data_IF_383050024444
#
_entry.id   IF_383050024444
#
_cell.length_a   1.000
_cell.length_b   1.000
_cell.length_c   1.000
_cell.angle_alpha   90.00
_cell.angle_beta   90.00
_cell.angle_gamma   90.00
#
_symmetry.space_group_name_H-M   'P 1'
#
loop_
_entity.id
_entity.type
_entity.pdbx_description
1 polymer ?
#
# COMPACT_ATOMS: atom_id res chain seq x y z
N UNK A 1 10.38 11.48 -8.85
CA UNK A 1 8.81 11.36 -7.72
C UNK A 1 8.31 12.19 -6.66
N UNK A 2 6.92 12.53 -7.39
CA UNK A 2 6.41 13.16 -6.13
C UNK A 2 6.00 13.11 -5.09
N UNK A 3 5.98 13.26 -3.30
CA UNK A 3 5.58 12.52 -2.52
C UNK A 3 4.73 13.75 -1.53
N UNK A 4 3.41 13.24 -1.78
CA UNK A 4 2.47 14.42 -1.12
C UNK A 4 2.26 13.83 0.28
N UNK A 5 1.98 14.41 1.34
CA UNK A 5 1.41 14.32 2.69
C UNK A 5 0.55 15.34 3.10
N UNK A 6 0.03 14.96 4.24
CA UNK A 6 -0.76 16.32 4.64
C UNK A 6 -0.22 17.69 5.09
N UNK A 7 -0.48 18.71 5.27
CA UNK A 7 0.43 19.93 5.32
C UNK A 7 0.93 19.89 6.61
N UNK A 8 1.96 20.12 7.34
CA UNK A 8 2.58 20.17 8.23
C UNK A 8 1.93 21.41 9.42
N UNK A 9 2.14 21.40 10.32
CA UNK A 9 1.69 22.27 11.17
C UNK A 9 3.01 23.47 10.97
N UNK A 10 4.20 23.45 11.38
CA UNK A 10 5.43 23.58 11.52
C UNK A 10 5.98 24.20 10.02
N UNK A 11 6.03 23.44 9.75
CA UNK A 11 6.68 23.74 7.57
C UNK A 11 5.52 23.12 6.97
N UNK A 12 5.20 23.39 6.04
CA UNK A 12 4.33 22.95 4.89
C UNK A 12 4.45 21.32 4.82
N UNK A 13 5.86 21.48 4.22
CA UNK A 13 6.38 19.70 3.88
C UNK A 13 6.38 19.15 4.68
N UNK A 14 6.50 19.23 5.96
CA UNK A 14 6.92 18.62 7.15
C UNK A 14 7.13 17.05 7.21
N UNK A 15 5.95 16.42 6.63
CA UNK A 15 5.58 14.75 6.97
C UNK A 15 6.03 14.41 5.86
N UNK A 16 6.07 14.91 4.36
CA UNK A 16 6.63 14.03 3.35
C UNK A 16 8.45 14.52 3.61
N UNK A 17 8.97 15.38 4.27
CA UNK A 17 10.34 15.53 4.29
C UNK A 17 10.64 14.34 5.49
N UNK A 18 10.26 14.44 6.70
CA UNK A 18 10.36 13.56 8.10
C UNK A 18 10.31 12.20 6.84
N UNK A 19 9.50 11.60 6.17
CA UNK A 19 9.17 9.99 5.43
C UNK A 19 10.94 9.78 4.30
N UNK A 20 11.20 11.50 3.86
CA UNK A 20 12.54 10.97 2.74
C UNK A 20 14.00 10.78 4.16
N UNK A 21 13.73 11.44 5.44
CA UNK A 21 14.17 11.22 6.29
C UNK A 21 14.69 10.03 6.78
N UNK A 22 13.13 9.30 6.99
CA UNK A 22 13.38 7.54 7.56
C UNK A 22 13.90 6.62 6.47
N UNK A 23 13.87 7.42 4.85
CA UNK A 23 14.39 6.66 4.10
C UNK A 23 15.88 6.39 3.67
N UNK A 24 16.47 7.95 3.66
CA UNK A 24 18.05 8.19 4.38
C UNK A 24 18.53 7.34 5.25
N UNK A 25 17.81 7.45 6.02
CA UNK A 25 18.30 6.71 7.67
C UNK A 25 17.90 5.03 7.70
N UNK A 26 16.97 4.50 6.97
CA UNK A 26 16.66 3.23 7.36
C UNK A 26 18.03 1.59 7.20
N UNK A 27 18.15 1.20 7.43
CA UNK A 27 18.78 -0.39 7.88
C UNK A 27 17.62 -1.42 7.84
N UNK A 28 17.69 -2.25 6.73
CA UNK A 28 18.89 -1.80 5.84
C UNK A 28 17.85 -0.97 4.85
N UNK A 29 19.16 -0.49 3.55
CA UNK A 29 18.74 0.89 2.81
C UNK A 29 17.23 0.56 2.20
N UNK A 30 16.47 1.65 1.96
CA UNK A 30 15.55 1.81 0.95
C UNK A 30 15.82 1.57 -0.49
N UNK A 31 16.87 2.56 -0.37
CA UNK A 31 17.09 2.92 -2.26
C UNK A 31 18.13 1.79 -2.01
N UNK A 32 18.52 1.92 -3.57
CA UNK A 32 19.46 0.99 -3.94
C UNK A 32 21.16 1.70 -3.94
N UNK A 33 20.70 3.07 -4.37
CA UNK A 33 21.26 4.16 -4.42
C UNK A 33 21.16 5.38 -3.89
N UNK A 34 22.00 5.75 -2.31
CA UNK A 34 21.66 6.41 -1.78
C UNK A 34 21.24 7.96 -2.42
N UNK A 35 21.81 8.33 -3.73
CA UNK A 35 22.21 9.39 -4.41
C UNK A 35 20.94 9.70 -4.88
N UNK A 36 19.87 8.24 -5.01
CA UNK A 36 18.07 8.73 -5.95
C UNK A 36 17.35 9.36 -5.09
N UNK A 37 17.58 9.73 -3.37
CA UNK A 37 16.89 10.07 -3.09
C UNK A 37 16.72 11.60 -3.30
N UNK A 38 17.48 12.44 -4.46
CA UNK A 38 17.47 13.20 -4.86
C UNK A 38 16.12 13.56 -5.92
N UNK A 39 16.20 12.53 -6.13
CA UNK A 39 14.66 12.09 -7.32
C UNK A 39 13.14 12.61 -6.66
N UNK A 40 13.18 12.38 -5.19
CA UNK A 40 11.87 12.54 -4.51
C UNK A 40 11.65 13.85 -4.05
N UNK A 41 10.77 14.80 -4.82
CA UNK A 41 10.06 15.78 -3.88
C UNK A 41 9.52 16.19 -3.17
N UNK A 42 9.35 16.12 -2.17
CA UNK A 42 8.17 16.62 -0.88
C UNK A 42 7.45 17.55 -1.19
N UNK A 43 5.84 17.42 -1.39
CA UNK A 43 5.42 18.29 -1.25
C UNK A 43 4.20 17.75 0.24
N UNK A 44 3.19 18.96 -0.06
CA UNK A 44 2.00 18.98 0.63
C UNK A 44 0.83 18.90 -0.49
N UNK A 45 -0.66 18.29 0.63
CA UNK A 45 -1.72 18.08 -0.32
C UNK A 45 -2.60 19.15 -0.69
N UNK A 46 -2.03 20.77 0.08
CA UNK A 46 -2.61 21.78 0.08
C UNK A 46 -2.62 22.77 -0.94
N UNK A 47 -0.75 22.49 -1.55
CA UNK A 47 -0.28 23.46 -1.82
C UNK A 47 0.56 22.74 -2.89
N UNK A 48 0.79 21.70 -2.82
CA UNK A 48 1.64 21.57 -4.38
C UNK A 48 0.68 20.18 -5.18
N UNK A 49 -1.14 19.96 -4.64
CA UNK A 49 -1.72 19.37 -5.51
C UNK A 49 -2.18 19.17 -6.85
N UNK A 50 -1.96 20.44 -7.53
CA UNK A 50 -1.63 20.84 -8.94
C UNK A 50 -1.17 19.88 -9.27
N UNK A 51 0.56 19.46 -8.75
CA UNK A 51 1.42 18.82 -9.71
C UNK A 51 1.47 17.66 -10.12
N UNK A 52 -0.24 17.08 -9.66
CA UNK A 52 -0.31 15.47 -10.10
C UNK A 52 -0.54 15.91 -11.55
N UNK A 53 -0.89 16.86 -12.03
CA UNK A 53 -1.15 16.94 -13.50
C UNK A 53 -0.21 16.09 -14.58
N UNK A 54 1.50 16.49 -14.30
CA UNK A 54 2.17 15.78 -14.85
C UNK A 54 2.50 14.34 -14.32
N UNK A 55 1.71 13.88 -13.90
CA UNK A 55 2.15 12.52 -12.96
C UNK A 55 1.54 11.37 -14.21
N UNK A 56 2.16 10.46 -14.90
CA UNK A 56 1.97 9.51 -15.37
C UNK A 56 1.26 8.21 -14.59
N UNK A 57 1.53 8.12 -13.18
CA UNK A 57 0.94 7.10 -12.18
C UNK A 57 1.11 7.93 -10.77
N UNK A 58 -0.39 8.05 -10.45
CA UNK A 58 -0.66 8.46 -9.06
C UNK A 58 -1.11 6.85 -8.38
N UNK A 59 0.10 7.18 -7.10
CA UNK A 59 -0.20 6.31 -5.95
C UNK A 59 -0.88 6.36 -4.64
N UNK A 60 -2.11 6.32 -4.81
CA UNK A 60 -2.44 6.35 -3.54
C UNK A 60 -2.35 5.62 -2.44
N UNK A 61 -2.19 5.94 -0.82
CA UNK A 61 -2.00 5.27 0.17
C UNK A 61 -2.32 6.03 1.40
N UNK A 62 -3.15 7.08 1.44
CA UNK A 62 -4.08 7.29 2.69
C UNK A 62 -4.52 6.79 3.96
N UNK A 63 -4.72 7.15 4.89
CA UNK A 63 -5.23 6.32 6.13
C UNK A 63 -6.83 5.43 5.28
N UNK A 64 -6.71 4.22 5.59
CA UNK A 64 -8.00 3.33 5.27
C UNK A 64 -9.56 3.39 5.52
N UNK A 65 -9.92 4.80 5.13
CA UNK A 65 -10.95 5.58 5.33
C UNK A 65 -11.83 5.29 3.87
N UNK A 66 -12.75 5.13 4.10
CA UNK A 66 -13.54 5.24 2.84
C UNK A 66 -14.20 6.74 1.94
N UNK A 67 -14.37 7.55 3.40
CA UNK A 67 -15.14 9.24 2.70
C UNK A 67 -13.62 10.32 2.72
N UNK A 68 -12.19 9.76 3.14
CA UNK A 68 -11.64 10.48 3.06
C UNK A 68 -10.66 10.13 1.40
N UNK A 69 -10.71 8.46 0.54
CA UNK A 69 -10.08 8.33 -0.25
C UNK A 69 -11.32 8.66 -1.37
N UNK A 70 -12.89 8.76 -1.26
CA UNK A 70 -13.85 9.59 -2.07
C UNK A 70 -13.19 10.81 -2.35
N UNK A 71 -13.03 11.76 -1.32
CA UNK A 71 -12.83 12.87 -1.26
C UNK A 71 -11.59 13.18 -2.05
N UNK A 72 -10.35 12.21 -1.91
CA UNK A 72 -9.64 12.65 -2.13
C UNK A 72 -9.53 12.47 -3.98
N UNK A 73 -10.26 10.87 -4.29
CA UNK A 73 -10.33 10.64 -5.67
C UNK A 73 -11.18 12.00 -6.29
N UNK A 74 -12.08 12.27 -6.18
CA UNK A 74 -12.85 13.85 -7.06
C UNK A 74 -11.75 14.87 -6.75
N UNK A 75 -10.68 15.23 -6.05
CA UNK A 75 -9.72 16.04 -6.14
C UNK A 75 -8.97 15.53 -7.55
N UNK A 76 -8.03 14.35 -7.37
CA UNK A 76 -7.72 14.25 -8.33
C UNK A 76 -8.29 13.55 -9.52
N UNK A 77 -9.56 13.71 -10.04
CA UNK A 77 -9.99 13.32 -10.62
C UNK A 77 -10.53 14.91 -11.83
N UNK A 78 -10.06 15.43 -10.71
CA UNK A 78 -9.82 16.88 -11.40
C UNK A 78 -8.73 17.69 -12.22
N UNK A 79 -7.89 17.05 -11.68
CA UNK A 79 -6.30 17.59 -12.27
C UNK A 79 -5.47 16.75 -12.53
N UNK A 80 -5.36 15.55 -12.30
CA UNK A 80 -4.67 14.52 -13.45
C UNK A 80 -4.73 14.35 -14.75
N UNK A 81 -3.75 14.14 -15.19
CA UNK A 81 -4.04 13.95 -17.20
C UNK A 81 -4.43 12.68 -17.26
N UNK A 82 -5.24 13.10 -18.43
CA UNK A 82 -6.29 12.40 -18.91
C UNK A 82 -5.42 10.61 -19.33
N UNK A 83 -4.16 10.95 -19.33
CA UNK A 83 -2.79 9.61 -19.67
C UNK A 83 -2.53 9.08 -18.45
N UNK A 84 -2.63 9.52 -17.40
CA UNK A 84 -2.31 9.10 -15.92
C UNK A 84 -3.36 7.96 -15.45
N UNK A 85 -2.34 7.10 -14.83
CA UNK A 85 -3.00 5.82 -14.30
C UNK A 85 -3.12 6.33 -12.97
N UNK A 86 -3.72 5.97 -12.30
CA UNK A 86 -4.50 6.15 -10.81
C UNK A 86 -4.50 4.23 -10.08
N UNK A 87 -3.60 4.30 -8.73
CA UNK A 87 -4.06 3.30 -8.18
C UNK A 87 -3.85 3.40 -6.57
N UNK A 88 -4.92 2.39 -5.59
CA UNK A 88 -5.19 2.50 -4.15
C UNK A 88 -4.10 1.56 -3.74
N UNK A 89 -3.43 1.86 -2.75
CA UNK A 89 -2.26 0.53 -2.52
C UNK A 89 -3.10 0.11 -1.19
N UNK A 90 -4.77 0.41 -0.80
CA UNK A 90 -5.82 -0.15 -0.03
C UNK A 90 -5.53 -1.74 0.11
N UNK A 91 -5.63 -2.37 1.09
CA UNK A 91 -5.33 -3.66 1.90
C UNK A 91 -6.46 -4.40 2.14
N UNK A 92 -7.72 -3.77 2.38
CA UNK A 92 -9.28 -4.28 2.17
C UNK A 92 -10.34 -4.04 1.83
N UNK A 93 -10.48 -2.32 1.42
CA UNK A 93 -11.78 -1.58 0.98
C UNK A 93 -11.45 -2.44 -0.63
N UNK A 94 -12.96 -2.70 -1.07
CA UNK A 94 -12.57 -3.45 -2.08
C UNK A 94 -12.78 -2.71 -3.52
N UNK A 95 -12.27 -2.96 -4.68
CA UNK A 95 -11.96 -1.68 -5.69
C UNK A 95 -13.48 -1.62 -6.56
N UNK A 96 -14.93 -2.34 -5.96
CA UNK A 96 -15.99 -1.43 -5.86
C UNK A 96 -16.75 -0.39 -4.98
N UNK A 97 -16.26 -0.90 -4.28
CA UNK A 97 -16.60 0.59 -3.02
C UNK A 97 -15.96 1.30 -3.18
N UNK A 98 -14.35 1.32 -3.94
CA UNK A 98 -13.51 2.75 -4.14
C UNK A 98 -14.24 3.77 -5.12
N UNK A 99 -14.76 2.73 -6.02
CA UNK A 99 -14.94 3.70 -7.52
C UNK A 99 -16.18 3.78 -7.62
N UNK A 100 -17.31 4.04 -6.24
CA UNK A 100 -18.78 4.31 -6.20
C UNK A 100 -18.65 5.73 -6.83
N UNK A 101 -18.46 6.86 -6.40
CA UNK A 101 -18.21 8.00 -6.63
C UNK A 101 -17.54 8.41 -7.61
N UNK A 102 -16.64 7.53 -8.37
CA UNK A 102 -15.92 8.12 -9.13
C UNK A 102 -16.59 8.23 -10.93
N UNK A 103 -15.96 9.33 -11.77
CA UNK A 103 -16.37 9.51 -12.98
C UNK A 103 -16.23 8.15 -13.78
N UNK A 104 -16.80 8.06 -14.53
CA UNK A 104 -16.70 7.06 -15.51
C UNK A 104 -15.16 6.95 -15.99
N UNK A 105 -14.78 8.10 -16.83
CA UNK A 105 -13.54 8.34 -17.04
C UNK A 105 -12.70 8.05 -16.55
N UNK A 106 -12.31 8.35 -14.77
CA UNK A 106 -11.84 7.57 -13.68
C UNK A 106 -11.39 6.39 -13.68
N UNK A 107 -13.22 5.22 -13.71
CA UNK A 107 -12.97 3.91 -13.41
C UNK A 107 -12.11 3.62 -14.85
N UNK A 108 -11.91 4.02 -15.78
CA UNK A 108 -11.52 3.38 -17.42
C UNK A 108 -9.62 3.49 -16.45
N UNK A 109 -9.28 4.36 -15.81
CA UNK A 109 -8.13 4.48 -15.45
C UNK A 109 -7.55 3.84 -13.94
N UNK A 110 -8.47 3.25 -13.47
CA UNK A 110 -8.15 3.48 -11.71
C UNK A 110 -7.96 1.70 -11.73
N UNK A 111 -7.57 1.19 -10.59
CA UNK A 111 -7.05 -0.40 -10.45
C UNK A 111 -6.51 -0.13 -8.76
N UNK A 112 -6.51 -1.22 -8.25
CA UNK A 112 -5.62 -1.26 -7.22
C UNK A 112 -4.16 -1.78 -7.01
N UNK A 113 -3.14 -1.02 -6.90
CA UNK A 113 -1.65 -1.88 -6.51
C UNK A 113 -1.33 -2.42 -5.11
N UNK A 114 -1.80 -3.20 -4.88
CA UNK A 114 -1.36 -3.89 -3.13
C UNK A 114 0.15 -4.18 -3.21
N UNK A 115 1.17 -3.55 -2.54
CA UNK A 115 2.08 -3.44 -2.33
C UNK A 115 2.46 -4.24 -0.72
N UNK A 116 3.58 -5.32 -0.78
CA UNK A 116 3.61 -5.70 0.75
C UNK A 116 4.72 -5.05 1.54
N UNK A 117 4.56 -4.57 2.38
CA UNK A 117 5.92 -4.11 3.34
C UNK A 117 7.15 -5.77 3.75
N UNK A 118 8.07 -5.04 3.61
CA UNK A 118 8.60 -4.01 3.60
C UNK A 118 8.78 -3.91 1.53
N UNK A 119 8.34 -3.08 1.07
CA UNK A 119 8.09 -2.76 -0.51
C UNK A 119 9.07 -2.98 -1.22
N UNK A 120 10.49 -2.98 -1.17
CA UNK A 120 11.87 -3.08 -1.62
C UNK A 120 12.21 -4.27 -1.57
N UNK A 121 11.65 -5.15 -0.86
CA UNK A 121 12.23 -6.44 -0.42
C UNK A 121 11.07 -7.66 -1.28
N UNK A 122 9.66 -7.44 -0.58
CA UNK A 122 8.61 -8.19 -1.02
C UNK A 122 8.58 -7.69 -2.42
N UNK A 123 8.76 -9.02 -3.01
CA UNK A 123 8.33 -8.62 -4.95
C UNK A 123 6.82 -8.87 -5.03
N UNK A 124 6.19 -9.80 -4.09
CA UNK A 124 4.86 -9.76 -4.87
C UNK A 124 3.97 -8.24 -4.52
N UNK A 125 3.20 -8.54 -6.03
CA UNK A 125 2.07 -7.22 -6.19
C UNK A 125 0.97 -7.43 -7.03
N UNK A 126 -0.02 -7.43 -6.16
CA UNK A 126 -1.49 -7.99 -6.49
C UNK A 126 -1.89 -6.65 -7.22
N UNK A 127 -2.61 -6.77 -8.50
CA UNK A 127 -3.70 -6.48 -9.09
C UNK A 127 -5.19 -6.70 -9.31
N UNK A 128 -5.77 -5.56 -9.25
CA UNK A 128 -7.05 -5.61 -9.10
C UNK A 128 -8.04 -4.56 -10.24
N UNK A 129 -8.16 -5.11 -11.29
CA UNK A 129 -8.80 -4.02 -12.19
C UNK A 129 -10.31 -4.15 -12.21
N UNK A 130 -10.67 -2.96 -12.57
CA UNK A 130 -12.02 -2.40 -12.99
C UNK A 130 -11.98 -3.17 -14.29
N UNK A 131 -13.90 -3.65 -14.27
CA UNK A 131 -14.07 -4.40 -15.88
C UNK A 131 -13.99 -3.23 -17.20
N UNK A 132 -14.08 -2.05 -16.68
CA UNK A 132 -14.18 -0.96 -17.90
C UNK A 132 -12.34 -0.13 -18.08
N UNK A 133 -11.46 -1.39 -17.36
CA UNK A 133 -9.77 -1.06 -16.92
C UNK A 133 -9.63 -0.56 -18.47
N UNK A 134 -9.01 0.61 -18.81
CA UNK A 134 -8.21 0.67 -20.12
C UNK A 134 -6.85 -0.53 -20.52
N UNK A 135 -7.08 -1.44 -21.46
CA UNK A 135 -6.07 -2.33 -21.07
C UNK A 135 -4.41 -2.37 -21.61
N UNK A 136 -4.67 -0.99 -22.45
CA UNK A 136 -2.89 -0.40 -23.00
C UNK A 136 -2.50 0.14 -21.63
N UNK A 137 -3.04 1.03 -20.92
CA UNK A 137 -2.42 1.89 -19.95
C UNK A 137 -2.21 0.77 -18.73
N UNK A 138 -2.70 -0.49 -19.00
CA UNK A 138 -2.50 -1.60 -17.53
C UNK A 138 -1.61 -2.12 -18.00
N UNK A 139 -1.28 -2.55 -19.10
CA UNK A 139 -0.64 -3.54 -19.82
C UNK A 139 1.24 -2.94 -19.72
N UNK A 140 1.11 -1.15 -19.72
CA UNK A 140 2.22 -0.31 -19.76
C UNK A 140 2.72 -0.46 -18.17
N UNK A 141 1.52 -0.16 -17.31
CA UNK A 141 1.73 -0.52 -15.40
C UNK A 141 2.37 -2.21 -15.23
N UNK A 142 1.72 -2.71 -16.00
CA UNK A 142 2.36 -4.06 -15.63
C UNK A 142 3.78 -4.19 -15.96
N UNK A 143 4.12 -3.95 -17.03
CA UNK A 143 5.32 -3.65 -17.86
C UNK A 143 6.07 -3.06 -16.82
N UNK A 144 5.91 -2.01 -16.33
CA UNK A 144 6.71 -1.08 -15.52
C UNK A 144 7.00 -1.62 -14.23
N UNK A 145 5.93 -2.08 -13.42
CA UNK A 145 5.97 -3.00 -12.36
C UNK A 145 6.60 -4.29 -12.27
N UNK A 146 7.01 -5.14 -13.44
CA UNK A 146 7.59 -6.32 -13.71
C UNK A 146 9.04 -5.78 -13.98
N UNK A 147 9.37 -5.33 -14.77
CA UNK A 147 10.84 -4.78 -15.71
C UNK A 147 11.63 -3.87 -14.71
N UNK A 148 11.19 -2.69 -14.38
CA UNK A 148 11.71 -1.89 -13.28
C UNK A 148 11.41 -1.77 -12.06
N UNK A 149 10.50 -2.24 -11.56
CA UNK A 149 10.29 -2.34 -10.01
C UNK A 149 10.29 -3.89 -9.57
N UNK A 150 10.90 -4.91 -10.99
CA UNK A 150 11.12 -6.34 -10.27
C UNK A 150 10.00 -6.97 -9.70
N UNK A 151 8.86 -6.69 -9.83
CA UNK A 151 7.56 -6.99 -9.15
C UNK A 151 7.17 -8.13 -9.87
N UNK A 152 6.92 -9.10 -8.93
CA UNK A 152 5.75 -10.70 -9.16
C UNK A 152 4.82 -10.14 -9.08
N UNK A 153 3.66 -10.15 -10.89
CA UNK A 153 2.29 -9.54 -10.93
C UNK A 153 1.38 -10.42 -10.59
N UNK A 154 0.68 -10.86 -9.36
CA UNK A 154 -0.65 -11.55 -9.37
C UNK A 154 -1.99 -10.99 -9.67
N UNK A 155 -2.68 -11.32 -10.17
CA UNK A 155 -3.87 -11.07 -10.76
C UNK A 155 -5.15 -11.11 -10.06
N UNK A 156 -5.94 -10.29 -8.95
CA UNK A 156 -6.98 -10.51 -8.08
C UNK A 156 -8.04 -10.56 -8.44
N UNK A 157 -8.96 -11.00 -7.83
CA UNK A 157 -10.24 -10.25 -7.74
C UNK A 157 -10.66 -9.65 -6.80
N UNK A 158 -11.36 -8.71 -6.93
CA UNK A 158 -12.33 -7.64 -6.02
C UNK A 158 -13.15 -8.72 -4.70
N UNK A 159 -11.96 -8.66 -3.96
CA UNK A 159 -12.28 -9.58 -2.58
C UNK A 159 -11.93 -9.53 -1.20
N UNK A 160 -12.45 -8.83 -0.42
CA UNK A 160 -11.78 -8.30 0.99
C UNK A 160 -10.10 -8.82 1.03
N UNK A 161 -9.16 -8.80 1.66
CA UNK A 161 -7.80 -9.30 1.59
C UNK A 161 -7.58 -9.60 0.07
N UNK A 162 -7.42 -9.78 -0.86
CA UNK A 162 -7.31 -10.15 -2.09
C UNK A 162 -6.68 -11.56 -1.87
N UNK A 163 -5.67 -12.08 -2.44
CA UNK A 163 -5.30 -13.22 -1.85
C UNK A 163 -3.67 -13.23 -1.10
N UNK A 164 -2.85 -12.38 -1.03
CA UNK A 164 -1.76 -12.61 -0.34
C UNK A 164 -2.43 -13.00 1.72
N UNK A 165 -2.88 -11.48 2.02
CA UNK A 165 -3.89 -11.20 2.99
C UNK A 165 -5.04 -12.60 3.54
N UNK A 166 -5.47 -12.92 2.35
CA UNK A 166 -6.83 -14.05 3.04
C UNK A 166 -5.82 -15.40 2.79
N UNK A 167 -4.86 -15.99 2.04
CA UNK A 167 -4.13 -16.82 2.68
C UNK A 167 -3.39 -16.64 3.77
N UNK A 168 -2.47 -15.47 4.22
CA UNK A 168 -1.33 -15.69 5.32
C UNK A 168 -2.32 -15.23 6.81
N UNK A 169 -3.33 -14.89 6.42
CA UNK A 169 -4.76 -14.66 7.42
C UNK A 169 -4.90 -16.53 8.08
N UNK A 170 -5.31 -17.22 6.82
CA UNK A 170 -5.71 -18.63 6.87
C UNK A 170 -4.61 -19.23 7.71
N UNK A 171 -3.72 -19.22 7.39
CA UNK A 171 -2.69 -19.73 7.80
C UNK A 171 -2.01 -19.76 8.93
N UNK A 172 -1.88 -18.21 9.59
CA UNK A 172 -2.01 -18.21 11.09
C UNK A 172 -3.03 -18.00 11.68
N UNK A 173 -4.42 -18.72 11.23
CA UNK A 173 -5.20 -19.20 12.32
C UNK A 173 -5.35 -20.20 12.56
N UNK A 174 -5.03 -21.13 11.54
CA UNK A 174 -4.75 -22.60 11.50
C UNK A 174 -3.76 -22.63 12.43
N UNK A 175 -2.81 -22.06 12.49
CA UNK A 175 -1.31 -22.34 12.80
C UNK A 175 -1.64 -22.04 14.79
N UNK A 176 -2.64 -20.99 14.73
CA UNK A 176 -2.58 -20.70 16.58
C UNK A 176 -3.44 -21.76 17.21
N UNK A 177 -5.01 -22.22 16.27
CA UNK A 177 -5.72 -22.90 16.75
C UNK A 177 -4.92 -24.30 17.35
N UNK A 178 -4.10 -24.73 15.96
CA UNK A 178 -3.52 -26.18 16.71
C UNK A 178 -2.31 -25.99 17.42
N UNK A 179 -1.70 -24.86 18.06
CA UNK A 179 -1.26 -24.50 19.08
C UNK A 179 -1.79 -23.98 20.55
N UNK A 180 -3.04 -23.62 20.60
CA UNK A 180 -3.68 -23.86 21.51
C UNK A 180 -4.17 -24.79 21.87
N UNK A 181 -5.09 -26.14 20.69
CA UNK A 181 -5.46 -27.40 20.72
C UNK A 181 -4.02 -28.51 21.52
N UNK A 182 -3.18 -28.25 21.35
CA UNK A 182 -2.01 -28.91 21.74
C UNK A 182 -1.49 -28.18 23.46
N UNK A 183 -2.20 -27.20 23.68
CA UNK A 183 -1.30 -26.35 24.84
C UNK A 183 0.11 -25.94 24.67
N UNK A 184 0.38 -25.74 23.54
CA UNK A 184 1.87 -24.77 23.17
C UNK A 184 2.02 -23.68 23.77
N UNK A 185 2.92 -23.36 24.69
CA UNK A 185 3.35 -21.71 24.25
C UNK A 185 3.26 -20.71 23.74
N UNK A 186 2.52 -19.54 23.38
CA UNK A 186 3.02 -18.98 22.69
C UNK A 186 4.49 -18.44 22.09
N UNK A 187 5.61 -18.78 23.06
CA UNK A 187 7.12 -18.48 22.03
C UNK A 187 7.51 -19.97 21.54
N UNK A 188 7.06 -20.94 21.69
CA UNK A 188 7.27 -22.07 21.23
C UNK A 188 6.48 -22.28 19.77
N UNK A 189 5.07 -21.85 19.44
CA UNK A 189 4.06 -21.83 18.96
C UNK A 189 4.99 -21.06 17.70
N UNK A 190 5.49 -19.67 18.27
CA UNK A 190 6.38 -18.56 17.49
C UNK A 190 7.51 -19.20 16.79
N UNK A 191 8.33 -19.86 17.71
CA UNK A 191 9.81 -20.72 17.28
C UNK A 191 9.23 -21.35 16.08
N UNK A 192 8.32 -22.64 16.05
CA UNK A 192 7.92 -23.52 15.74
C UNK A 192 7.22 -22.88 13.74
N UNK A 193 6.50 -21.90 13.97
CA UNK A 193 5.98 -21.50 13.10
C UNK A 193 6.77 -19.79 12.07
N UNK A 194 8.02 -19.97 12.65
CA UNK A 194 8.29 -18.67 12.19
C UNK A 194 9.38 -19.17 11.27
N UNK A 195 10.46 -19.60 11.37
CA UNK A 195 12.06 -19.13 10.52
C UNK A 195 11.96 -20.65 9.87
N UNK A 196 11.86 -21.52 10.81
CA UNK A 196 11.44 -22.82 10.39
C UNK A 196 10.94 -23.06 9.17
N UNK A 197 9.94 -22.44 9.03
CA UNK A 197 9.01 -22.60 7.84
C UNK A 197 8.79 -21.59 6.78
N UNK A 198 10.41 -20.84 7.22
CA UNK A 198 9.84 -19.44 5.81
C UNK A 198 9.13 -18.39 6.47
N UNK A 199 8.76 -18.30 7.36
CA UNK A 199 7.77 -17.21 7.82
C UNK A 199 8.90 -16.09 8.51
N UNK A 200 8.30 -14.73 8.79
CA UNK A 200 9.34 -14.06 9.78
C UNK A 200 9.63 -14.35 10.96
N UNK A 201 10.48 -13.97 11.73
CA UNK A 201 10.93 -14.25 12.50
C UNK A 201 10.44 -13.90 14.21
N UNK A 202 9.20 -12.89 13.39
CA UNK A 202 8.37 -13.36 14.36
C UNK A 202 7.50 -13.82 14.81
N UNK A 203 7.09 -14.95 14.07
CA UNK A 203 6.18 -15.85 14.33
C UNK A 203 4.97 -15.61 14.08
N UNK A 204 3.88 -16.42 14.48
CA UNK A 204 2.83 -16.33 13.65
C UNK A 204 1.89 -15.11 15.08
N UNK A 205 2.23 -15.40 16.13
CA UNK A 205 1.31 -14.55 17.29
C UNK A 205 2.29 -12.93 17.16
N UNK A 206 3.48 -13.55 17.57
CA UNK A 206 3.99 -11.96 16.89
C UNK A 206 3.77 -11.08 15.74
N UNK A 207 3.23 -11.60 14.42
CA UNK A 207 3.03 -10.95 13.27
C UNK A 207 1.71 -10.77 13.71
N UNK A 208 0.71 -11.27 14.01
CA UNK A 208 -0.73 -11.15 14.41
C UNK A 208 -0.75 -9.75 15.97
N UNK A 209 0.02 -10.08 15.83
CA UNK A 209 0.28 -8.55 17.38
C UNK A 209 0.47 -7.31 16.31
N UNK A 210 1.74 -7.53 15.72
CA UNK A 210 1.70 -6.26 14.97
C UNK A 210 1.27 -5.75 13.76
N UNK A 211 0.13 -6.37 13.54
CA UNK A 211 -0.68 -6.61 12.09
C UNK A 211 -1.88 -5.05 13.42
N UNK A 212 -2.32 -5.91 14.51
CA UNK A 212 -3.34 -5.65 15.37
C UNK A 212 -2.39 -3.86 15.82
N UNK A 213 -1.71 -3.90 15.93
CA UNK A 213 -0.98 -2.81 16.33
C UNK A 213 -0.80 -1.27 15.59
N UNK A 214 -0.95 -2.13 14.39
CA UNK A 214 -0.34 -1.05 12.97
C UNK A 214 -2.47 -0.34 12.85
N UNK A 215 -3.28 -1.40 13.14
CA UNK A 215 -4.63 -1.07 13.17
C UNK A 215 -5.13 -0.26 13.86
N UNK A 216 -4.69 -0.51 15.62
CA UNK A 216 -5.17 0.87 16.47
C UNK A 216 -4.29 2.03 16.54
N UNK A 217 -3.12 2.24 16.47
CA UNK A 217 -2.50 3.40 15.93
C UNK A 217 -2.57 3.94 15.17
N UNK A 218 -3.80 3.52 14.08
CA UNK A 218 -4.25 4.36 13.22
C UNK A 218 -5.92 4.83 13.35
N UNK A 219 -6.14 4.31 14.53
CA UNK A 219 -7.63 4.72 15.33
C UNK A 219 -7.30 5.51 16.20
N UNK A 220 -6.03 5.36 16.86
CA UNK A 220 -5.85 6.05 18.08
C UNK A 220 -5.07 8.06 16.92
N UNK A 221 -4.64 7.62 16.60
CA UNK A 221 -4.04 9.25 15.63
C UNK A 221 -5.10 9.88 15.04
N UNK A 222 -6.44 9.55 15.21
CA UNK A 222 -7.71 10.31 14.97
C UNK A 222 -8.71 10.90 15.97
N UNK A 223 -8.15 10.61 17.53
CA UNK A 223 -8.55 11.21 18.38
C UNK A 223 -7.84 12.24 19.22
N UNK A 224 -6.92 12.89 18.75
CA UNK A 224 -5.50 14.15 18.73
C UNK A 224 -5.80 15.47 18.21
#
# INVERSE_FOLDING_TARGET
VLLLDLKGKDKPNQISENAIDIIKKSDPPLLVERSRIDHIKPGNLDDDFNEIKDADWVIEAVVERIDIKHKLYSQIDKVRSPNSIISSNTSTIPLSILTQEMSDSMKTDFCITHFFNPVRFMRLLEIVETPTMNKDKMSGLRDFCKNELGKGIVNCNDTPGFIGNRIGVYAMQVAMYEALERGLPVEIADALFGRPLGIPKTGVFGLYDLCLLYTSDAADDSLG
#
